data_IF_441041142512
#
_entry.id   IF_441041142512
#
_cell.length_a   1.000
_cell.length_b   1.000
_cell.length_c   1.000
_cell.angle_alpha   90.00
_cell.angle_beta   90.00
_cell.angle_gamma   90.00
#
_symmetry.space_group_name_H-M   'P 1'
#
loop_
_entity.id
_entity.type
_entity.pdbx_description
1 polymer ?
#
# COMPACT_ATOMS: atom_id res chain seq x y z
N UNK A 1 -12.61 -60.59 8.35
CA UNK A 1 -12.55 -60.40 9.45
C UNK A 1 -13.34 -59.49 11.12
N UNK A 2 -14.32 -59.77 11.02
CA UNK A 2 -14.94 -58.98 12.23
C UNK A 2 -14.37 -57.80 12.75
N UNK A 3 -15.58 -56.75 12.75
CA UNK A 3 -17.08 -56.77 13.54
C UNK A 3 -16.51 -56.46 14.89
N UNK A 4 -16.92 -55.32 15.35
CA UNK A 4 -18.01 -54.76 16.63
C UNK A 4 -18.06 -52.87 16.49
N UNK A 5 -19.75 -53.09 16.50
CA UNK A 5 -20.88 -52.30 16.80
C UNK A 5 -20.72 -51.88 18.05
N UNK A 6 -20.95 -50.83 18.72
CA UNK A 6 -21.74 -50.40 19.86
C UNK A 6 -22.14 -49.36 20.21
N UNK A 7 -23.10 -48.42 20.36
CA UNK A 7 -24.25 -48.18 20.01
C UNK A 7 -24.39 -47.96 21.90
N UNK A 8 -25.41 -46.82 22.18
CA UNK A 8 -26.35 -45.97 22.67
C UNK A 8 -25.90 -45.40 24.57
N UNK A 9 -26.13 -44.12 24.84
CA UNK A 9 -27.57 -43.92 24.46
C UNK A 9 -27.72 -42.00 24.85
N UNK A 10 -28.89 -41.49 24.74
CA UNK A 10 -29.28 -40.59 25.29
C UNK A 10 -29.46 -40.17 26.92
N UNK A 11 -29.63 -39.53 26.96
CA UNK A 11 -30.65 -38.72 28.52
C UNK A 11 -30.48 -37.39 28.48
N UNK A 12 -31.59 -36.71 28.28
CA UNK A 12 -32.24 -35.58 28.53
C UNK A 12 -32.71 -35.77 29.82
N UNK A 13 -33.85 -33.97 30.60
CA UNK A 13 -33.20 -33.31 31.40
C UNK A 13 -34.36 -33.44 32.71
N UNK A 14 -33.31 -32.13 33.70
CA UNK A 14 -34.58 -31.91 34.64
C UNK A 14 -34.48 -30.25 35.04
N UNK A 15 -35.35 -29.81 35.29
CA UNK A 15 -35.73 -29.04 35.62
C UNK A 15 -36.51 -29.12 36.96
N UNK A 16 -36.19 -28.32 38.14
CA UNK A 16 -37.86 -27.59 39.13
C UNK A 16 -37.60 -26.32 39.35
N UNK A 17 -38.70 -25.84 39.03
CA UNK A 17 -39.49 -25.24 39.67
C UNK A 17 -39.29 -24.63 41.52
N UNK A 18 -39.11 -23.37 42.14
CA UNK A 18 -40.44 -22.16 41.71
C UNK A 18 -40.41 -21.98 43.41
N UNK A 19 -40.71 -20.02 43.55
CA UNK A 19 -41.60 -19.63 44.60
C UNK A 19 -41.12 -18.30 44.77
N UNK A 20 -41.53 -17.64 44.23
CA UNK A 20 -42.72 -16.87 45.05
C UNK A 20 -42.23 -15.85 46.00
N UNK A 21 -42.59 -14.09 46.18
CA UNK A 21 -42.80 -13.34 46.72
C UNK A 21 -42.44 -12.27 47.27
N UNK A 22 -42.15 -10.97 47.67
CA UNK A 22 -43.54 -10.16 47.23
C UNK A 22 -42.67 -8.73 47.00
N UNK A 23 -43.54 -7.94 46.38
CA UNK A 23 -43.64 -6.64 46.52
C UNK A 23 -43.12 -5.36 47.67
N UNK A 24 -42.72 -4.47 46.94
CA UNK A 24 -43.45 -2.61 46.64
C UNK A 24 -42.92 -1.90 45.80
N UNK A 25 -43.53 -1.38 45.53
CA UNK A 25 -43.98 -0.19 44.77
C UNK A 25 -43.10 0.74 45.49
N UNK A 26 -42.35 1.82 44.29
CA UNK A 26 -42.36 3.71 44.40
C UNK A 26 -41.68 3.98 43.37
N UNK A 27 -42.74 4.52 42.23
CA UNK A 27 -42.24 5.54 41.92
C UNK A 27 -41.85 6.57 41.74
N UNK A 28 -40.50 6.78 40.88
CA UNK A 28 -40.16 8.54 40.46
C UNK A 28 -39.48 9.02 39.33
N UNK A 29 -40.66 9.53 38.72
CA UNK A 29 -39.51 10.35 37.99
C UNK A 29 -38.92 10.17 36.48
N UNK A 30 -39.59 9.96 34.93
CA UNK A 30 -39.05 10.28 33.81
C UNK A 30 -38.06 11.48 34.06
N UNK A 31 -36.67 11.66 33.33
CA UNK A 31 -35.95 13.04 32.79
C UNK A 31 -35.59 11.89 31.36
N UNK A 32 -35.37 12.66 30.36
CA UNK A 32 -34.97 11.79 29.07
C UNK A 32 -33.60 12.46 28.91
N UNK A 33 -32.68 12.00 28.77
CA UNK A 33 -31.49 12.14 28.72
C UNK A 33 -31.06 11.89 27.37
N UNK A 34 -31.04 13.21 26.46
CA UNK A 34 -30.59 13.56 25.39
C UNK A 34 -29.12 12.96 25.01
N UNK A 35 -28.88 11.55 24.64
CA UNK A 35 -27.71 11.19 24.37
C UNK A 35 -27.37 11.64 22.78
N UNK A 36 -26.84 12.53 22.80
CA UNK A 36 -25.86 13.18 21.83
C UNK A 36 -25.09 11.92 21.07
N UNK A 37 -24.97 11.35 20.11
CA UNK A 37 -24.08 10.43 19.31
C UNK A 37 -23.49 11.18 18.64
N UNK A 38 -22.21 11.75 19.11
CA UNK A 38 -20.48 12.31 18.91
C UNK A 38 -19.97 11.32 18.75
N UNK A 39 -20.38 10.20 17.64
CA UNK A 39 -19.02 9.35 16.95
C UNK A 39 -18.79 9.83 16.01
N UNK A 40 -17.34 10.03 15.98
CA UNK A 40 -16.18 10.16 14.91
C UNK A 40 -14.73 10.75 14.88
N UNK A 41 -14.49 11.54 16.35
CA UNK A 41 -13.55 12.25 16.32
C UNK A 41 -12.31 11.89 17.44
N UNK A 42 -13.35 10.60 18.19
CA UNK A 42 -12.29 10.24 19.46
C UNK A 42 -11.17 9.28 19.74
N UNK A 43 -10.63 8.89 18.81
CA UNK A 43 -9.82 7.50 18.46
C UNK A 43 -8.38 8.26 18.67
N UNK A 44 -8.03 9.68 18.94
CA UNK A 44 -6.76 10.14 18.50
C UNK A 44 -5.84 10.58 19.93
N UNK A 45 -7.03 11.20 20.61
CA UNK A 45 -7.08 11.57 21.84
C UNK A 45 -6.33 10.76 23.24
N UNK A 46 -6.53 9.57 23.45
CA UNK A 46 -6.37 8.74 24.24
C UNK A 46 -5.15 8.01 24.67
N UNK A 47 -3.87 8.35 23.47
CA UNK A 47 -3.02 7.96 23.74
C UNK A 47 -1.94 9.03 23.51
N UNK A 48 -2.26 10.38 24.15
CA UNK A 48 -1.36 11.50 23.72
C UNK A 48 -1.77 12.14 25.17
N UNK A 49 -1.16 11.60 26.28
CA UNK A 49 -1.64 12.25 27.60
C UNK A 49 -0.98 13.46 28.15
N UNK A 50 -0.37 13.88 27.17
CA UNK A 50 0.31 15.08 27.62
C UNK A 50 0.21 15.97 26.01
N UNK A 51 0.06 17.56 26.17
CA UNK A 51 0.20 18.40 25.02
C UNK A 51 1.67 18.92 24.75
N UNK A 52 2.35 17.85 24.95
CA UNK A 52 3.99 18.09 24.70
C UNK A 52 3.74 18.36 22.70
N UNK A 53 5.12 18.92 22.01
CA UNK A 53 5.32 18.88 20.84
C UNK A 53 5.72 17.57 20.06
N UNK A 54 6.11 16.55 20.97
CA UNK A 54 5.44 15.22 20.36
C UNK A 54 4.69 14.68 20.01
N UNK A 55 3.56 15.00 20.62
CA UNK A 55 1.99 14.64 20.83
C UNK A 55 1.17 15.36 19.75
N UNK A 56 1.92 16.67 19.32
CA UNK A 56 1.45 17.25 18.26
C UNK A 56 2.06 17.18 16.96
N UNK A 57 3.72 16.66 17.35
CA UNK A 57 3.85 16.24 15.99
C UNK A 57 3.78 14.67 15.19
N UNK A 58 3.30 13.83 15.94
CA UNK A 58 2.31 12.70 16.14
C UNK A 58 1.21 12.88 15.36
N UNK A 59 0.51 13.42 15.89
CA UNK A 59 -0.93 13.57 15.54
C UNK A 59 -0.93 14.00 14.33
N UNK A 60 -0.02 15.35 13.83
CA UNK A 60 -0.25 16.00 12.48
C UNK A 60 0.07 15.08 11.45
N UNK A 61 1.05 13.85 11.57
CA UNK A 61 0.65 12.74 10.70
C UNK A 61 -0.48 12.25 10.57
N UNK A 62 -0.71 11.45 11.73
CA UNK A 62 -1.63 10.55 11.61
C UNK A 62 -2.90 11.26 11.24
N UNK A 63 -2.87 12.30 11.29
CA UNK A 63 -4.68 12.95 10.81
C UNK A 63 -4.53 12.76 9.42
N UNK A 64 -3.90 12.57 8.71
CA UNK A 64 -3.08 12.58 7.00
C UNK A 64 -3.78 10.97 6.75
N UNK A 65 -4.01 10.18 7.48
CA UNK A 65 -3.94 8.53 7.12
C UNK A 65 -5.27 8.57 6.26
N UNK A 66 -5.47 7.67 5.02
CA UNK A 66 -6.66 7.51 4.75
C UNK A 66 -6.29 6.29 3.94
N UNK A 67 -7.70 5.61 3.49
CA UNK A 67 -7.18 4.38 2.45
C UNK A 67 -7.36 2.99 3.32
N UNK A 68 -6.88 2.09 2.87
CA UNK A 68 -6.93 0.37 3.82
C UNK A 68 -6.38 0.40 4.85
N UNK A 69 -5.11 1.22 4.46
CA UNK A 69 -3.56 1.09 5.55
C UNK A 69 -4.06 2.61 6.56
N UNK A 70 -5.21 3.29 6.67
CA UNK A 70 -5.81 3.93 7.87
C UNK A 70 -5.71 3.90 9.42
N UNK A 71 -5.95 2.72 9.68
CA UNK A 71 -5.72 1.83 10.93
C UNK A 71 -4.14 1.68 11.20
N UNK A 72 -3.17 2.11 10.61
CA UNK A 72 -1.64 2.06 10.77
C UNK A 72 -1.34 3.04 11.91
N UNK A 73 -1.40 2.88 13.12
CA UNK A 73 -0.83 4.24 14.39
C UNK A 73 0.49 4.00 14.41
N UNK A 74 1.56 2.98 13.76
CA UNK A 74 2.72 2.61 14.40
C UNK A 74 3.39 2.70 15.51
N UNK A 75 4.22 3.71 15.57
CA UNK A 75 4.90 3.66 17.40
C UNK A 75 4.12 4.12 18.27
N UNK A 76 3.03 4.43 18.00
CA UNK A 76 2.30 5.19 18.69
C UNK A 76 1.93 4.80 20.14
N UNK A 77 2.08 5.30 21.53
CA UNK A 77 2.16 5.54 22.61
C UNK A 77 3.49 4.54 22.81
N UNK A 78 4.51 4.12 22.07
CA UNK A 78 5.49 3.09 22.44
C UNK A 78 6.59 4.26 22.48
N UNK A 79 7.97 3.53 22.18
CA UNK A 79 9.34 4.39 22.72
C UNK A 79 9.24 5.64 21.69
N UNK A 80 10.32 6.50 21.86
CA UNK A 80 11.04 7.08 20.90
C UNK A 80 12.20 6.80 20.69
N UNK A 81 12.68 6.40 19.96
CA UNK A 81 13.99 6.59 19.64
C UNK A 81 14.51 7.19 18.52
N UNK A 82 16.09 8.20 18.51
CA UNK A 82 16.43 9.04 17.72
C UNK A 82 17.83 7.86 17.21
N UNK A 83 17.77 8.30 15.84
CA UNK A 83 19.20 7.41 14.93
C UNK A 83 20.27 8.59 15.12
N UNK A 84 21.16 8.21 15.78
CA UNK A 84 22.34 9.57 15.27
C UNK A 84 23.44 9.12 14.72
N UNK A 85 23.45 7.85 14.20
CA UNK A 85 24.58 6.97 13.42
C UNK A 85 24.37 6.84 11.72
N UNK A 86 24.80 7.33 10.85
CA UNK A 86 24.55 7.29 9.38
C UNK A 86 25.09 5.55 8.68
N UNK A 87 26.11 4.73 9.81
CA UNK A 87 26.28 3.62 9.43
C UNK A 87 25.30 2.28 9.58
N UNK A 88 25.74 1.69 8.86
CA UNK A 88 24.96 0.43 8.69
C UNK A 88 24.36 -0.05 9.75
N UNK A 89 25.31 -0.45 10.96
CA UNK A 89 25.51 -1.04 12.43
C UNK A 89 26.16 -0.84 13.01
N UNK A 90 25.91 -0.94 14.57
CA UNK A 90 26.71 -0.94 15.47
C UNK A 90 25.60 0.04 15.93
N UNK A 91 25.96 0.75 17.26
CA UNK A 91 25.45 1.96 18.61
C UNK A 91 24.91 2.71 17.84
N UNK A 92 23.60 3.29 18.16
CA UNK A 92 22.82 4.61 17.39
C UNK A 92 22.53 4.59 15.87
N UNK A 93 22.70 3.15 15.15
CA UNK A 93 21.81 3.11 14.02
C UNK A 93 20.74 2.90 13.74
N UNK A 94 20.06 2.87 12.61
CA UNK A 94 18.37 2.53 11.78
C UNK A 94 18.56 1.06 12.28
N UNK A 95 19.49 0.23 12.20
CA UNK A 95 19.47 -0.81 12.16
C UNK A 95 19.34 -1.72 13.66
N UNK A 96 20.34 -0.90 14.76
CA UNK A 96 19.99 -0.98 16.30
C UNK A 96 18.41 -0.72 16.94
N UNK A 97 18.26 0.43 15.92
CA UNK A 97 16.98 1.43 16.34
C UNK A 97 15.52 -0.11 16.43
N UNK A 98 15.71 -0.51 14.74
CA UNK A 98 15.02 -1.45 14.47
C UNK A 98 14.60 -3.21 15.45
N UNK A 99 16.17 -3.34 16.21
CA UNK A 99 15.98 -4.60 16.43
C UNK A 99 15.74 -4.26 17.75
N UNK A 100 15.86 -2.91 18.53
CA UNK A 100 15.33 -2.07 20.18
C UNK A 100 13.52 -2.24 19.53
N UNK A 101 12.99 -1.92 18.26
CA UNK A 101 11.76 -2.08 18.65
C UNK A 101 10.86 -2.97 18.37
N UNK A 102 11.87 -4.37 18.24
CA UNK A 102 11.06 -5.70 18.67
C UNK A 102 10.59 -6.04 19.45
N UNK A 103 10.57 -5.29 20.81
CA UNK A 103 10.41 -5.25 22.17
C UNK A 103 9.27 -4.64 22.06
N UNK A 104 8.53 -3.97 21.54
CA UNK A 104 7.25 -3.17 21.57
C UNK A 104 7.23 -1.72 20.71
N UNK A 105 6.07 -1.16 21.04
CA UNK A 105 5.81 0.27 19.72
C UNK A 105 6.93 0.97 19.70
N UNK A 106 7.26 1.42 18.49
CA UNK A 106 8.40 2.32 18.69
C UNK A 106 8.40 3.16 17.30
N UNK A 107 8.51 4.79 17.80
CA UNK A 107 8.61 5.73 16.87
C UNK A 107 10.65 6.20 16.51
N UNK A 108 11.05 5.84 15.58
CA UNK A 108 12.15 6.37 14.99
C UNK A 108 12.05 7.29 14.59
N UNK A 109 12.98 8.30 14.90
CA UNK A 109 13.24 9.77 14.17
C UNK A 109 14.84 9.67 14.00
N UNK A 110 15.52 10.96 13.44
CA UNK A 110 16.71 11.05 12.84
C UNK A 110 17.19 12.49 13.37
N UNK A 111 18.53 12.12 13.96
CA UNK A 111 19.13 13.58 14.68
C UNK A 111 19.25 14.48 13.69
N UNK A 112 19.81 14.16 12.74
CA UNK A 112 20.62 14.94 11.68
C UNK A 112 20.03 14.55 10.53
N UNK A 113 20.07 14.98 9.09
CA UNK A 113 20.39 14.69 7.72
C UNK A 113 21.36 13.57 7.77
N UNK A 114 21.13 12.20 7.32
CA UNK A 114 21.89 11.09 7.09
C UNK A 114 21.83 10.73 6.09
N UNK A 115 22.91 10.39 5.27
CA UNK A 115 22.79 8.87 4.01
C UNK A 115 23.41 7.75 4.87
N UNK A 116 22.58 6.98 4.48
CA UNK A 116 22.75 5.27 4.98
C UNK A 116 22.93 4.57 4.03
N UNK A 117 24.21 3.98 4.18
CA UNK A 117 24.59 2.81 2.76
C UNK A 117 24.15 1.32 3.94
N UNK A 118 23.55 0.55 3.24
CA UNK A 118 22.75 -0.57 3.66
C UNK A 118 23.62 -1.75 2.82
N UNK A 119 23.92 -2.45 4.28
CA UNK A 119 24.65 -3.65 2.99
C UNK A 119 24.10 -4.92 3.25
N UNK A 120 22.62 -4.78 3.84
CA UNK A 120 21.40 -5.38 4.10
C UNK A 120 20.35 -4.97 3.85
N UNK A 121 18.82 -5.79 3.51
CA UNK A 121 17.77 -4.95 3.74
C UNK A 121 17.69 -4.91 5.47
N UNK A 122 16.96 -3.93 5.79
CA UNK A 122 16.41 -3.41 7.31
C UNK A 122 15.23 -3.95 7.30
N UNK A 123 15.04 -5.34 8.34
CA UNK A 123 13.42 -5.98 8.91
C UNK A 123 12.50 -4.71 9.90
N UNK A 124 11.51 -4.04 9.35
CA UNK A 124 10.48 -3.80 10.15
C UNK A 124 10.05 -4.03 11.08
N UNK A 125 10.05 -4.07 12.11
CA UNK A 125 8.62 -4.64 13.39
C UNK A 125 7.35 -4.57 13.17
N UNK A 126 6.51 -5.31 13.91
CA UNK A 126 5.29 -4.38 14.14
C UNK A 126 5.20 -3.45 14.91
N UNK A 127 4.32 -2.89 15.07
CA UNK A 127 4.18 -1.43 15.91
C UNK A 127 5.04 -0.12 15.72
N UNK A 128 5.98 -0.32 14.63
CA UNK A 128 6.87 0.32 14.36
C UNK A 128 6.66 1.79 13.24
N UNK A 129 7.10 3.23 13.68
CA UNK A 129 6.91 4.16 12.38
C UNK A 129 8.61 4.28 12.29
N UNK A 130 8.95 4.32 11.37
CA UNK A 130 10.26 5.29 10.69
C UNK A 130 9.94 6.34 9.94
N UNK A 131 10.01 7.86 10.77
CA UNK A 131 10.13 9.32 10.52
C UNK A 131 10.90 9.79 10.33
N UNK A 132 11.01 10.46 8.59
CA UNK A 132 12.02 10.88 8.22
C UNK A 132 11.66 12.64 8.67
N UNK A 133 10.59 12.78 8.91
CA UNK A 133 10.15 14.32 8.29
C UNK A 133 10.79 15.17 9.50
N UNK A 134 11.17 16.47 8.72
CA UNK A 134 12.01 17.38 8.61
C UNK A 134 13.81 16.55 8.79
N UNK A 135 14.07 15.89 8.30
CA UNK A 135 15.43 15.42 7.79
C UNK A 135 15.31 15.24 6.32
N UNK A 136 16.65 15.15 5.65
CA UNK A 136 16.78 14.51 4.71
C UNK A 136 17.78 13.18 4.73
N UNK A 137 16.69 12.18 4.78
CA UNK A 137 17.19 10.66 5.38
C UNK A 137 17.15 9.79 3.95
N UNK A 138 18.48 9.16 3.66
CA UNK A 138 18.43 8.31 2.25
C UNK A 138 19.03 6.99 2.78
N UNK A 139 18.41 6.30 2.36
CA UNK A 139 18.94 4.67 2.03
C UNK A 139 19.90 4.11 1.08
N UNK A 140 20.63 3.66 1.07
CA UNK A 140 21.07 3.20 -0.41
C UNK A 140 21.98 2.02 0.00
N UNK A 141 21.49 1.78 -1.96
CA UNK A 141 21.96 -0.02 -1.93
C UNK A 141 20.86 -1.35 -1.52
N UNK A 142 20.16 -0.66 -0.29
CA UNK A 142 18.83 -1.90 -0.07
C UNK A 142 17.71 -0.95 0.42
N UNK A 143 16.74 -1.59 1.21
CA UNK A 143 15.66 -1.50 1.24
C UNK A 143 15.13 -1.46 2.50
N UNK A 144 13.86 -1.73 2.84
CA UNK A 144 13.05 -2.10 4.33
C UNK A 144 12.22 -3.15 3.88
N UNK A 145 12.29 -4.22 4.64
CA UNK A 145 11.12 -4.90 4.59
C UNK A 145 10.02 -5.44 5.73
N UNK A 146 8.83 -5.50 5.31
CA UNK A 146 7.90 -5.40 6.13
C UNK A 146 7.26 -6.98 6.12
N UNK A 147 7.91 -7.86 6.88
CA UNK A 147 7.15 -9.01 6.57
C UNK A 147 6.84 -10.00 7.93
N UNK A 148 5.44 -9.92 7.69
CA UNK A 148 4.57 -10.73 9.17
C UNK A 148 4.57 -9.32 9.82
N UNK A 149 4.53 -8.69 9.74
CA UNK A 149 4.56 -7.79 10.62
C UNK A 149 3.37 -6.21 10.82
N UNK A 150 2.64 -6.09 11.66
CA UNK A 150 1.37 -5.13 11.69
C UNK A 150 1.50 -3.67 11.89
N UNK A 151 1.19 -3.22 11.51
CA UNK A 151 0.83 -1.53 12.21
C UNK A 151 2.10 -0.69 11.99
N UNK A 152 2.56 -0.59 10.95
CA UNK A 152 3.64 0.17 9.66
C UNK A 152 3.37 1.46 9.74
N UNK A 153 4.32 2.26 9.81
CA UNK A 153 4.47 3.53 9.29
C UNK A 153 5.65 3.80 8.55
N UNK A 154 5.85 3.86 7.37
CA UNK A 154 7.22 4.73 6.97
C UNK A 154 7.20 5.54 5.85
N UNK A 155 7.52 7.26 6.64
CA UNK A 155 7.02 8.43 6.23
C UNK A 155 8.37 9.07 6.13
N UNK A 156 8.74 9.75 5.01
CA UNK A 156 9.74 11.03 4.79
C UNK A 156 11.14 10.43 4.67
N UNK A 157 11.06 9.41 3.64
CA UNK A 157 12.91 8.77 3.38
C UNK A 157 13.03 8.47 1.70
N UNK A 158 14.06 8.75 1.32
CA UNK A 158 14.81 8.51 0.15
C UNK A 158 15.31 7.32 0.18
N UNK A 159 15.26 6.18 -0.80
CA UNK A 159 15.79 4.84 -0.52
C UNK A 159 16.17 5.10 -1.88
N UNK A 160 17.61 4.73 -2.45
CA UNK A 160 17.78 4.44 -3.86
C UNK A 160 18.97 3.48 -3.93
N UNK A 161 18.71 2.38 -4.98
CA UNK A 161 19.19 1.10 -5.20
C UNK A 161 20.32 1.29 -5.97
N UNK A 162 20.68 2.25 -7.18
CA UNK A 162 22.33 2.77 -7.02
C UNK A 162 22.07 1.86 -8.71
N UNK A 163 21.09 0.78 -8.99
CA UNK A 163 21.03 -0.45 -9.71
C UNK A 163 22.22 -1.30 -8.85
N UNK A 164 22.99 -1.24 -7.62
CA UNK A 164 24.07 -2.19 -7.46
C UNK A 164 23.90 -3.50 -7.32
N UNK A 165 22.40 -3.58 -6.90
CA UNK A 165 22.23 -5.46 -5.78
C UNK A 165 20.92 -5.88 -6.43
N UNK A 166 20.56 -6.78 -6.71
CA UNK A 166 19.21 -7.15 -7.06
C UNK A 166 17.72 -7.39 -6.01
N UNK A 167 17.58 -5.60 -5.14
CA UNK A 167 16.90 -5.85 -4.20
C UNK A 167 15.68 -5.04 -4.61
N UNK A 168 14.71 -4.50 -3.42
CA UNK A 168 13.55 -4.00 -3.68
C UNK A 168 13.96 -2.84 -2.72
N UNK A 169 13.09 -1.65 -2.56
CA UNK A 169 13.16 -0.30 -2.10
C UNK A 169 12.32 -0.45 -0.98
N UNK A 170 10.93 -1.07 -0.92
CA UNK A 170 9.77 -1.51 -0.28
C UNK A 170 9.39 -2.75 -0.15
N UNK A 171 9.56 -3.74 0.39
CA UNK A 171 8.79 -5.15 0.88
C UNK A 171 8.01 -5.42 1.97
N UNK A 172 6.37 -5.34 1.37
CA UNK A 172 5.58 -5.66 2.46
C UNK A 172 4.81 -7.10 1.98
N UNK A 173 5.52 -8.09 3.14
CA UNK A 173 5.27 -9.40 2.63
C UNK A 173 4.72 -10.79 3.74
N UNK A 174 3.98 -11.83 3.46
CA UNK A 174 3.89 -12.46 4.17
C UNK A 174 3.18 -12.23 5.27
N UNK A 175 1.81 -12.07 4.76
CA UNK A 175 0.72 -11.67 5.95
C UNK A 175 0.58 -10.51 6.30
N UNK A 176 1.61 -9.40 6.11
CA UNK A 176 1.78 -7.94 7.00
C UNK A 176 0.27 -7.24 6.52
N UNK A 177 0.04 -6.35 6.96
CA UNK A 177 -1.12 -5.69 7.51
C UNK A 177 -1.38 -4.32 8.42
N UNK A 178 -2.02 -3.72 8.00
CA UNK A 178 -2.24 -2.01 8.51
C UNK A 178 -1.00 -1.56 8.16
N UNK A 179 -0.39 -1.01 6.97
CA UNK A 179 0.70 -0.74 6.45
C UNK A 179 0.58 0.57 5.39
N UNK A 180 1.16 1.64 6.43
CA UNK A 180 1.34 2.98 5.42
C UNK A 180 2.35 3.25 5.09
N UNK A 181 2.76 3.66 3.93
CA UNK A 181 3.94 4.14 3.07
C UNK A 181 3.21 5.74 2.33
N UNK A 182 4.69 6.35 2.86
CA UNK A 182 4.07 7.82 2.65
C UNK A 182 4.90 8.74 2.70
N UNK A 183 5.00 9.69 1.74
CA UNK A 183 6.14 10.15 1.37
C UNK A 183 7.58 9.85 1.03
N UNK A 184 7.78 8.96 0.31
CA UNK A 184 8.96 8.16 -0.19
C UNK A 184 9.50 8.69 -0.92
N UNK A 185 10.82 8.49 -1.15
CA UNK A 185 11.30 9.16 -2.68
C UNK A 185 11.96 7.49 -2.86
N UNK A 186 11.54 6.77 -3.64
CA UNK A 186 11.93 5.61 -4.18
C UNK A 186 12.69 5.17 -5.87
N UNK A 187 13.90 5.10 -6.16
CA UNK A 187 14.29 5.09 -7.50
C UNK A 187 15.66 3.89 -7.74
N UNK A 188 15.64 3.72 -8.90
CA UNK A 188 16.78 2.90 -9.22
C UNK A 188 17.47 1.74 -8.21
N UNK A 189 16.23 1.11 -8.14
CA UNK A 189 15.59 -0.25 -7.82
C UNK A 189 16.15 -1.60 -9.03
N UNK A 190 16.74 -2.73 -8.64
CA UNK A 190 17.17 -3.71 -9.98
C UNK A 190 16.07 -4.46 -10.03
N UNK A 191 15.35 -4.69 -9.02
CA UNK A 191 13.93 -5.52 -9.26
C UNK A 191 12.71 -4.92 -9.26
N UNK A 192 12.39 -3.95 -7.96
CA UNK A 192 11.29 -3.29 -7.96
C UNK A 192 11.38 -2.22 -6.58
N UNK A 193 10.54 -1.23 -6.96
CA UNK A 193 10.59 -0.07 -6.04
C UNK A 193 9.50 -0.81 -4.96
N UNK A 194 8.64 -0.87 -5.14
CA UNK A 194 7.45 -1.63 -4.31
C UNK A 194 7.02 -2.75 -4.53
N UNK A 195 6.50 -3.95 -3.40
CA UNK A 195 5.53 -4.93 -3.04
C UNK A 195 4.55 -4.75 -2.20
N UNK A 196 3.73 -5.19 -2.45
CA UNK A 196 2.56 -6.17 -1.48
C UNK A 196 2.12 -7.17 -2.00
N UNK A 197 2.79 -8.11 -1.11
CA UNK A 197 2.16 -9.43 -1.83
C UNK A 197 2.04 -10.51 -0.82
N UNK A 198 1.73 -12.12 -1.20
CA UNK A 198 1.88 -13.17 0.16
C UNK A 198 0.97 -13.03 1.58
N UNK A 199 -0.61 -12.72 1.25
CA UNK A 199 -1.38 -12.56 1.54
C UNK A 199 -1.40 -11.08 2.81
N UNK A 200 -0.38 -10.47 1.87
CA UNK A 200 -0.58 -8.62 2.79
C UNK A 200 -1.73 -7.90 2.57
N UNK A 201 -2.26 -7.33 3.16
CA UNK A 201 -3.43 -6.30 3.40
C UNK A 201 -3.61 -5.21 3.71
N UNK A 202 -4.69 -4.14 3.76
CA UNK A 202 -4.64 -2.98 4.34
C UNK A 202 -3.43 -2.42 4.17
N UNK A 203 -2.79 -1.47 2.88
CA UNK A 203 -1.53 -1.18 2.67
C UNK A 203 -2.60 0.08 1.96
N UNK A 204 -1.77 1.41 2.62
CA UNK A 204 -2.31 2.67 1.78
C UNK A 204 -1.00 2.74 1.46
N UNK A 205 -0.55 3.45 0.40
CA UNK A 205 0.65 4.13 -0.38
C UNK A 205 -0.04 5.49 -1.15
N UNK A 206 0.42 6.55 -0.16
CA UNK A 206 0.36 7.58 -0.45
C UNK A 206 1.77 8.50 -0.76
N UNK A 207 1.50 9.85 -1.60
CA UNK A 207 2.44 11.06 -1.54
C UNK A 207 4.16 10.05 -1.96
N UNK A 208 3.75 9.45 -2.48
CA UNK A 208 5.26 8.21 -2.52
C UNK A 208 5.87 8.64 -4.32
N UNK A 209 7.09 9.09 -4.69
CA UNK A 209 7.37 9.14 -5.84
C UNK A 209 8.26 8.00 -5.92
N UNK A 210 7.96 7.72 -7.26
CA UNK A 210 8.66 6.29 -8.25
C UNK A 210 9.33 6.50 -9.34
N UNK A 211 10.50 6.18 -9.57
CA UNK A 211 11.14 7.16 -10.47
C UNK A 211 12.39 6.50 -10.83
N UNK A 212 12.64 6.27 -12.15
CA UNK A 212 14.29 5.94 -13.12
C UNK A 212 14.13 3.97 -12.45
N UNK A 213 13.07 3.37 -13.15
CA UNK A 213 12.82 2.05 -12.72
C UNK A 213 12.34 1.39 -13.51
N UNK A 214 12.80 0.73 -14.07
CA UNK A 214 12.06 -0.65 -15.01
C UNK A 214 10.38 -1.09 -14.07
N UNK A 215 10.74 -2.16 -13.41
CA UNK A 215 9.48 -2.64 -12.59
C UNK A 215 9.39 -1.87 -11.11
N UNK A 216 8.64 -1.21 -11.41
CA UNK A 216 7.81 -0.14 -10.15
C UNK A 216 6.80 -0.75 -9.27
N UNK A 217 5.94 -1.47 -9.14
CA UNK A 217 5.02 -1.79 -8.24
C UNK A 217 4.46 -3.06 -8.64
N UNK A 218 4.80 -4.23 -7.24
CA UNK A 218 3.79 -5.30 -7.51
C UNK A 218 2.91 -5.61 -6.33
N UNK A 219 1.47 -5.80 -6.91
CA UNK A 219 0.16 -6.00 -6.01
C UNK A 219 -0.30 -7.26 -6.40
N UNK A 220 0.56 -8.18 -5.15
CA UNK A 220 0.06 -9.88 -5.64
C UNK A 220 1.42 -10.44 -6.96
N UNK A 221 1.55 -11.42 -6.60
CA UNK A 221 3.12 -12.25 -7.17
C UNK A 221 2.35 -13.70 -7.71
N UNK A 222 1.64 -13.61 -8.80
CA UNK A 222 1.53 -15.25 -9.26
C UNK A 222 3.11 -15.35 -9.99
N UNK A 223 3.28 -16.95 -9.64
CA UNK A 223 4.41 -17.45 -10.13
C UNK A 223 3.88 -18.60 -10.79
N UNK A 224 3.68 -18.76 -12.55
CA UNK A 224 3.41 -20.17 -12.80
C UNK A 224 3.32 -21.06 -12.23
N UNK A 225 4.17 -21.82 -10.84
CA UNK A 225 4.05 -22.67 -10.46
C UNK A 225 2.87 -23.10 -9.42
N UNK A 226 2.32 -22.17 -8.77
CA UNK A 226 2.03 -21.73 -7.76
C UNK A 226 0.48 -20.63 -7.44
N UNK A 227 -0.08 -20.52 -8.71
CA UNK A 227 -1.20 -20.24 -9.22
C UNK A 227 -2.93 -20.38 -8.21
N UNK A 228 -2.86 -21.76 -8.14
CA UNK A 228 -3.74 -22.09 -7.27
C UNK A 228 -3.88 -22.05 -5.60
N UNK A 229 -2.89 -22.84 -5.22
CA UNK A 229 -2.32 -22.44 -3.84
C UNK A 229 -2.00 -21.10 -3.66
N UNK A 230 -2.09 -20.19 -3.65
CA UNK A 230 -1.38 -18.38 -3.88
C UNK A 230 -2.83 -17.38 -3.99
N UNK A 231 -3.68 -17.85 -4.78
CA UNK A 231 -5.04 -16.89 -5.39
C UNK A 231 -5.40 -16.79 -3.75
N UNK A 232 -6.11 -17.92 -2.90
CA UNK A 232 -6.94 -17.30 -2.00
C UNK A 232 -6.31 -16.51 -0.98
N UNK A 233 -4.86 -17.19 -0.63
CA UNK A 233 -3.94 -16.20 0.28
C UNK A 233 -4.06 -14.73 -0.34
N UNK A 234 -3.78 -14.28 -1.57
CA UNK A 234 -3.56 -13.15 -1.81
C UNK A 234 -4.43 -12.40 -2.49
N UNK A 235 -5.58 -13.21 -2.71
CA UNK A 235 -7.01 -12.56 -3.02
C UNK A 235 -7.71 -11.57 -1.37
N UNK A 236 -7.54 -12.04 -0.53
CA UNK A 236 -7.66 -10.55 0.71
C UNK A 236 -6.84 -9.27 0.40
N UNK A 237 -5.62 -9.54 0.00
CA UNK A 237 -5.24 -7.71 -0.97
C UNK A 237 -6.23 -6.78 -0.85
N UNK A 238 -6.23 -6.01 -0.09
CA UNK A 238 -6.61 -4.58 0.08
C UNK A 238 -5.77 -3.30 0.04
N UNK A 239 -5.55 -2.77 -1.13
CA UNK A 239 -4.21 -1.42 -1.38
C UNK A 239 -4.94 -0.31 -1.87
N UNK A 240 -4.66 0.74 -0.90
CA UNK A 240 -5.23 2.25 -1.80
C UNK A 240 -3.68 2.79 -2.37
N UNK A 241 -3.92 3.08 -3.36
CA UNK A 241 -2.72 4.19 -3.53
C UNK A 241 -3.40 5.49 -4.07
N UNK A 242 -2.67 6.26 -3.18
CA UNK A 242 -3.26 8.21 -3.72
C UNK A 242 -2.24 9.31 -3.36
N UNK A 243 -2.27 10.13 -4.68
CA UNK A 243 -1.29 11.03 -4.39
C UNK A 243 -0.26 10.78 -4.98
N UNK A 244 0.48 9.43 -5.20
CA UNK A 244 1.89 9.22 -6.11
C UNK A 244 2.08 9.83 -7.50
N UNK A 245 3.75 9.84 -7.66
CA UNK A 245 3.66 10.51 -8.44
C UNK A 245 4.90 9.70 -9.25
N UNK A 246 4.26 8.69 -10.35
CA UNK A 246 5.03 7.95 -11.57
C UNK A 246 5.52 9.16 -12.39
N UNK A 247 7.27 8.61 -12.52
CA UNK A 247 7.81 9.55 -13.63
C UNK A 247 9.17 8.86 -13.72
N UNK A 248 9.12 8.82 -15.05
CA UNK A 248 10.26 8.21 -15.65
C UNK A 248 10.41 6.92 -15.96
N UNK A 249 9.57 6.30 -15.71
CA UNK A 249 10.00 4.35 -15.41
C UNK A 249 9.08 3.32 -17.38
N UNK A 250 9.41 2.82 -16.66
CA UNK A 250 8.68 1.14 -17.63
C UNK A 250 7.99 0.87 -17.76
N UNK A 251 7.45 0.25 -16.93
CA UNK A 251 6.28 -0.76 -16.23
C UNK A 251 5.80 -0.82 -15.28
N UNK A 252 4.48 -1.31 -14.90
CA UNK A 252 4.08 -2.15 -13.47
C UNK A 252 4.20 -0.36 -12.51
N UNK A 253 2.68 0.49 -12.66
CA UNK A 253 2.89 1.47 -12.02
C UNK A 253 1.02 1.74 -11.40
N UNK A 254 0.58 0.61 -11.00
CA UNK A 254 1.49 -0.57 -10.98
C UNK A 254 0.85 -1.41 -11.45
N UNK A 255 1.47 -2.91 -11.10
CA UNK A 255 0.78 -4.03 -11.62
C UNK A 255 0.09 -4.61 -10.68
N UNK A 256 -1.41 -5.09 -10.57
CA UNK A 256 -2.44 -5.89 -9.44
C UNK A 256 -2.48 -6.73 -10.01
N UNK A 257 -2.58 -8.31 -9.34
CA UNK A 257 -3.56 -9.65 -9.81
C UNK A 257 -4.46 -10.24 -8.68
N UNK A 258 -5.30 -10.39 -9.13
CA UNK A 258 -5.87 -10.87 -7.44
C UNK A 258 -6.35 -9.42 -6.77
N UNK A 259 -7.13 -9.56 -5.49
CA UNK A 259 -6.96 -8.37 -4.64
C UNK A 259 -8.28 -7.07 -4.54
N UNK A 260 -8.04 -6.44 -3.85
CA UNK A 260 -9.01 -5.47 -4.07
C UNK A 260 -7.71 -4.10 -4.28
N UNK A 261 -8.18 -3.19 -5.19
CA UNK A 261 -7.24 -1.99 -5.16
C UNK A 261 -8.47 -0.57 -5.78
N UNK A 262 -8.27 0.58 -5.11
CA UNK A 262 -8.14 1.47 -5.20
C UNK A 262 -7.19 2.49 -5.37
N UNK A 263 -7.29 2.82 -6.51
CA UNK A 263 -5.96 4.09 -6.68
C UNK A 263 -6.82 5.46 -7.45
N UNK A 264 -6.45 6.63 -6.49
CA UNK A 264 -7.04 8.09 -6.90
C UNK A 264 -6.07 9.01 -6.73
N UNK A 265 -6.16 10.06 -7.54
CA UNK A 265 -5.42 11.57 -7.80
C UNK A 265 -3.97 10.98 -7.52
N UNK A 266 -3.15 9.88 -8.12
CA UNK A 266 -1.94 9.36 -9.22
C UNK A 266 -1.45 9.99 -10.02
N UNK A 267 -0.44 10.99 -10.54
CA UNK A 267 0.01 10.99 -11.41
C UNK A 267 1.35 9.94 -11.84
N UNK A 268 1.16 9.96 -13.27
CA UNK A 268 2.08 9.06 -13.92
C UNK A 268 2.59 9.48 -15.13
N UNK A 269 3.76 10.25 -15.05
CA UNK A 269 4.18 10.42 -16.46
C UNK A 269 5.71 9.82 -16.63
N UNK A 270 5.86 9.81 -18.51
CA UNK A 270 6.70 9.31 -19.17
C UNK A 270 6.99 7.94 -18.97
N UNK A 271 6.13 7.14 -18.87
CA UNK A 271 6.33 5.91 -19.05
C UNK A 271 6.82 4.38 -20.21
N UNK A 272 7.29 3.88 -20.59
CA UNK A 272 7.41 3.27 -21.55
C UNK A 272 6.61 1.87 -22.27
N UNK A 273 6.23 0.64 -21.35
CA UNK A 273 5.48 0.30 -21.39
C UNK A 273 3.60 0.04 -21.27
N UNK A 274 3.33 -0.11 -20.12
CA UNK A 274 2.07 0.43 -19.42
C UNK A 274 2.30 1.32 -18.19
N UNK A 275 1.32 1.90 -17.85
CA UNK A 275 0.96 2.70 -16.74
C UNK A 275 0.64 1.48 -15.89
N UNK A 276 -0.81 1.71 -15.25
CA UNK A 276 -1.25 0.61 -14.94
C UNK A 276 -1.95 -0.75 -15.45
N UNK A 277 -1.60 -1.50 -14.88
CA UNK A 277 -1.90 -3.39 -15.40
C UNK A 277 -2.70 -4.18 -14.13
N UNK A 278 -4.06 -4.57 -14.66
CA UNK A 278 -4.36 -5.20 -13.53
C UNK A 278 -5.09 -6.58 -14.36
N UNK A 279 -4.66 -7.65 -13.41
CA UNK A 279 -5.02 -9.04 -14.07
C UNK A 279 -5.53 -9.92 -13.22
N UNK A 280 -6.09 -11.31 -14.03
CA UNK A 280 -7.16 -12.12 -12.59
C UNK A 280 -7.57 -12.09 -11.74
N UNK A 281 -8.53 -11.53 -12.03
CA UNK A 281 -9.84 -11.46 -11.12
C UNK A 281 -9.29 -10.17 -9.97
N UNK A 282 -8.34 -9.42 -10.27
CA UNK A 282 -8.01 -8.20 -9.46
C UNK A 282 -9.46 -7.23 -9.42
N UNK A 283 -9.85 -7.07 -8.44
CA UNK A 283 -11.00 -5.89 -8.59
C UNK A 283 -10.74 -4.07 -8.21
N UNK A 284 -10.42 -3.26 -8.94
CA UNK A 284 -9.43 -2.49 -8.87
C UNK A 284 -11.01 -0.74 -9.43
N UNK A 285 -10.73 -0.28 -8.46
CA UNK A 285 -11.64 1.48 -8.84
C UNK A 285 -10.16 2.04 -9.31
N UNK A 286 -10.27 3.21 -10.17
CA UNK A 286 -9.37 3.91 -10.82
C UNK A 286 -9.80 5.17 -11.30
N UNK A 287 -9.48 5.99 -10.51
CA UNK A 287 -10.51 7.06 -10.43
C UNK A 287 -9.90 8.52 -10.51
N UNK A 288 -9.69 9.54 -11.15
CA UNK A 288 -9.15 10.86 -11.09
C UNK A 288 -7.57 11.20 -11.00
N UNK A 289 -6.93 10.02 -11.72
CA UNK A 289 -5.56 9.84 -11.80
C UNK A 289 -5.27 11.17 -13.13
N UNK A 290 -4.14 11.15 -13.21
CA UNK A 290 -3.61 12.27 -14.14
C UNK A 290 -2.48 11.02 -15.06
N UNK A 291 -2.65 10.68 -16.35
CA UNK A 291 -1.88 9.81 -17.28
C UNK A 291 -1.48 11.07 -18.65
N UNK A 292 0.22 11.47 -18.17
CA UNK A 292 0.55 12.15 -18.93
C UNK A 292 1.88 11.49 -19.92
N UNK A 293 2.21 11.24 -21.32
CA UNK A 293 2.80 10.65 -21.87
C UNK A 293 3.18 11.06 -22.97
N UNK A 294 4.54 11.53 -23.48
CA UNK A 294 4.93 11.98 -24.83
C UNK A 294 5.29 11.26 -26.03
N UNK A 295 4.58 10.89 -26.71
CA UNK A 295 5.19 9.70 -27.86
C UNK A 295 6.45 10.39 -28.69
N UNK A 296 7.27 11.55 -28.49
CA UNK A 296 8.12 11.96 -28.66
C UNK A 296 9.25 11.49 -27.73
N UNK A 297 9.23 10.82 -26.90
CA UNK A 297 10.34 10.98 -25.97
C UNK A 297 10.84 9.34 -26.38
N UNK A 298 11.95 9.35 -26.25
CA UNK A 298 12.67 7.68 -26.49
C UNK A 298 12.65 6.95 -24.97
N UNK A 299 12.37 5.45 -25.35
CA UNK A 299 11.95 4.65 -24.78
C UNK A 299 13.26 5.09 -23.58
N UNK A 300 13.16 5.06 -22.21
CA UNK A 300 14.18 5.21 -21.07
C UNK A 300 15.34 4.32 -21.08
N UNK A 301 16.62 4.78 -21.52
CA UNK A 301 17.92 4.23 -21.54
C UNK A 301 17.71 2.88 -20.73
N UNK A 302 19.18 1.88 -20.98
CA UNK A 302 19.50 1.01 -20.22
C UNK A 302 20.33 0.98 -18.76
N UNK A 303 20.53 2.40 -18.48
CA UNK A 303 20.32 3.01 -17.03
C UNK A 303 19.73 2.50 -15.86
N UNK A 304 18.70 1.84 -16.22
CA UNK A 304 17.63 1.11 -15.43
C UNK A 304 17.58 -0.35 -15.37
N UNK A 305 18.49 -0.70 -16.18
CA UNK A 305 18.65 -2.63 -16.07
C UNK A 305 19.81 -2.85 -15.45
N UNK A 306 19.91 -3.98 -14.77
CA UNK A 306 21.16 -4.75 -14.28
C UNK A 306 21.21 -5.31 -15.37
N UNK A 307 23.15 -5.71 -15.40
CA UNK A 307 23.13 -6.23 -16.24
C UNK A 307 22.88 -7.88 -16.26
N UNK A 308 22.28 -8.63 -17.08
CA UNK A 308 21.97 -10.02 -17.22
C UNK A 308 23.23 -10.36 -17.47
N UNK A 309 24.35 -11.24 -17.05
CA UNK A 309 25.76 -11.66 -17.59
C UNK A 309 26.57 -10.70 -18.52
N UNK A 310 26.56 -9.19 -17.84
CA UNK A 310 27.63 -8.13 -18.10
C UNK A 310 26.99 -8.05 -19.45
N UNK A 311 25.36 -8.54 -20.22
CA UNK A 311 25.08 -7.59 -21.13
C UNK A 311 24.22 -6.78 -20.79
N UNK A 312 24.17 -5.38 -21.05
CA UNK A 312 22.84 -4.46 -21.29
C UNK A 312 21.48 -5.16 -21.76
N UNK A 313 20.26 -5.23 -21.35
CA UNK A 313 19.37 -5.63 -21.87
C UNK A 313 18.80 -4.18 -22.27
N UNK A 314 18.43 -4.10 -23.41
CA UNK A 314 17.40 -2.69 -23.97
C UNK A 314 16.30 -3.59 -23.72
N UNK A 315 15.48 -3.09 -22.70
CA UNK A 315 14.10 -3.91 -22.87
C UNK A 315 13.05 -2.90 -23.70
N UNK A 316 13.52 -1.91 -24.39
CA UNK A 316 12.36 -1.29 -25.02
C UNK A 316 12.57 -1.72 -26.45
N UNK A 317 13.25 -2.78 -26.82
CA UNK A 317 13.77 -3.62 -27.88
C UNK A 317 12.56 -4.84 -28.30
N UNK A 318 11.76 -4.99 -26.75
CA UNK A 318 11.02 -6.04 -26.69
C UNK A 318 9.69 -5.60 -26.63
N UNK A 319 9.44 -4.07 -26.43
CA UNK A 319 7.56 -3.91 -26.03
C UNK A 319 7.40 -3.58 -27.30
N UNK A 320 6.43 -4.67 -27.91
CA UNK A 320 5.43 -4.56 -28.92
C UNK A 320 4.86 -2.83 -28.99
N UNK A 321 5.58 -2.24 -30.60
CA UNK A 321 4.80 -1.04 -30.37
C UNK A 321 3.32 -0.56 -30.07
N UNK A 322 2.32 -1.37 -30.89
CA UNK A 322 1.25 -1.35 -30.11
C UNK A 322 0.98 -1.05 -28.65
N UNK A 323 1.66 -1.67 -27.86
CA UNK A 323 1.54 -1.93 -26.48
C UNK A 323 2.57 -1.08 -25.61
N UNK A 324 2.95 0.10 -26.32
CA UNK A 324 3.88 0.91 -26.07
C UNK A 324 3.14 1.88 -25.24
N UNK A 325 3.42 2.88 -24.44
CA UNK A 325 2.45 3.81 -23.51
C UNK A 325 0.88 3.54 -23.64
N UNK A 326 0.82 2.70 -23.44
CA UNK A 326 -0.82 2.30 -22.76
C UNK A 326 -1.25 2.96 -21.50
N UNK A 327 -2.15 3.67 -21.25
CA UNK A 327 -2.29 4.29 -19.63
C UNK A 327 -2.85 3.04 -18.64
N UNK A 328 -3.34 2.39 -19.62
CA UNK A 328 -3.93 1.17 -18.68
C UNK A 328 -4.34 -0.16 -19.35
N UNK A 329 -3.63 -1.69 -18.88
CA UNK A 329 -4.01 -2.80 -19.52
C UNK A 329 -4.49 -3.65 -18.95
N UNK A 330 -5.65 -4.00 -19.26
CA UNK A 330 -6.61 -5.02 -18.46
C UNK A 330 -6.34 -6.47 -19.31
N UNK A 331 -5.17 -6.97 -18.24
CA UNK A 331 -4.74 -8.31 -18.64
C UNK A 331 -4.13 -9.14 -20.08
N UNK A 332 -4.24 -8.12 -20.53
CA UNK A 332 -3.50 -8.35 -22.08
C UNK A 332 -2.25 -8.65 -22.09
N UNK A 333 -1.45 -7.93 -21.19
CA UNK A 333 0.29 -8.60 -21.33
C UNK A 333 0.10 -9.89 -20.49
N UNK A 334 -0.88 -10.40 -19.54
CA UNK A 334 -0.70 -11.55 -19.11
C UNK A 334 -1.62 -12.69 -19.66
N UNK A 335 -1.76 -12.53 -21.30
CA UNK A 335 -2.92 -13.63 -21.36
C UNK A 335 -1.69 -14.52 -22.02
N UNK A 336 -0.98 -14.43 -22.77
CA UNK A 336 -0.16 -15.98 -22.88
C UNK A 336 0.65 -16.44 -21.64
N UNK A 337 0.71 -15.81 -20.39
CA UNK A 337 0.83 -16.43 -19.31
C UNK A 337 -0.46 -17.65 -18.92
N UNK A 338 -1.37 -16.65 -18.69
CA UNK A 338 -2.70 -17.28 -18.38
C UNK A 338 -3.46 -18.61 -19.43
N UNK A 339 -2.74 -18.62 -20.89
CA UNK A 339 -2.94 -19.45 -21.17
C UNK A 339 -2.23 -20.74 -21.08
N UNK A 340 -0.79 -20.43 -21.05
CA UNK A 340 -0.05 -21.33 -20.60
C UNK A 340 -0.76 -22.06 -19.06
N UNK A 341 -1.55 -21.20 -18.33
CA UNK A 341 -1.82 -22.02 -17.04
C UNK A 341 -2.93 -22.61 -17.31
N UNK A 342 -3.63 -22.16 -17.71
CA UNK A 342 -5.28 -22.89 -18.61
C UNK A 342 -4.59 -24.38 -18.88
N UNK A 343 -3.87 -24.38 -19.76
CA UNK A 343 -3.27 -25.86 -20.55
C UNK A 343 -2.82 -26.62 -19.35
N UNK A 344 -1.98 -26.13 -18.66
CA UNK A 344 -1.08 -27.24 -17.67
C UNK A 344 -2.06 -27.61 -16.20
N UNK A 345 -2.96 -26.75 -16.12
CA UNK A 345 -3.56 -26.69 -14.61
C UNK A 345 -5.16 -26.60 -14.79
N UNK A 346 -5.47 -26.80 -16.06
CA UNK A 346 -7.18 -26.84 -15.94
C UNK A 346 -7.89 -25.08 -15.42
N UNK A 347 -6.92 -24.00 -15.24
CA UNK A 347 -7.37 -23.09 -14.87
C UNK A 347 -8.21 -22.47 -15.31
N UNK A 348 -9.47 -21.94 -14.54
CA UNK A 348 -10.82 -21.57 -15.15
C UNK A 348 -11.32 -20.60 -14.46
N UNK A 349 -10.80 -19.55 -13.58
CA UNK A 349 -11.00 -18.30 -13.35
C UNK A 349 -10.45 -17.59 -14.73
N UNK A 350 -11.38 -15.90 -14.82
CA UNK A 350 -10.91 -15.18 -15.99
C UNK A 350 -9.77 -14.56 -15.55
N UNK A 351 -8.42 -14.15 -16.70
CA UNK A 351 -7.57 -13.63 -16.80
C UNK A 351 -7.50 -11.76 -16.62
N UNK A 352 -8.74 -11.43 -16.98
CA UNK A 352 -9.12 -9.75 -16.80
C UNK A 352 -9.70 -9.36 -15.54
N UNK A 353 -9.01 -8.46 -15.53
CA UNK A 353 -9.05 -7.82 -14.14
C UNK A 353 -11.45 -6.86 -14.07
N UNK A 354 -11.58 -6.32 -12.79
CA UNK A 354 -12.94 -5.91 -12.42
C UNK A 354 -12.75 -4.47 -12.73
N UNK A 355 -12.56 -3.91 -13.57
CA UNK A 355 -12.54 -2.27 -13.64
C UNK A 355 -13.39 -1.30 -13.76
N UNK A 356 -13.30 -0.71 -12.74
CA UNK A 356 -14.29 0.57 -12.85
C UNK A 356 -13.32 2.15 -13.17
N UNK A 357 -13.37 2.70 -14.33
CA UNK A 357 -12.52 3.69 -14.82
C UNK A 357 -13.40 5.05 -14.34
N UNK A 358 -12.75 6.31 -13.59
CA UNK A 358 -13.54 6.99 -13.11
C UNK A 358 -13.16 8.46 -13.82
N UNK A 359 -13.50 9.61 -13.94
CA UNK A 359 -12.83 10.90 -13.86
C UNK A 359 -11.30 10.74 -14.25
N UNK A 360 -10.75 9.86 -14.61
CA UNK A 360 -9.43 10.20 -15.25
C UNK A 360 -9.12 10.89 -16.64
N UNK A 361 -7.93 11.77 -16.28
CA UNK A 361 -7.48 12.66 -17.16
C UNK A 361 -6.32 11.75 -18.22
N UNK A 362 -6.51 11.94 -19.09
CA UNK A 362 -5.26 11.71 -20.42
C UNK A 362 -4.71 12.80 -21.12
N UNK A 363 -3.49 12.91 -20.92
CA UNK A 363 -2.77 13.94 -21.28
C UNK A 363 -1.61 13.66 -22.73
N UNK A 364 -1.14 14.45 -23.16
CA UNK A 364 -0.32 14.15 -24.40
C UNK A 364 -0.60 12.90 -25.02
N UNK A 365 -0.12 11.78 -24.99
CA UNK A 365 -0.37 10.73 -26.22
C UNK A 365 -0.79 9.32 -25.09
N UNK A 366 -0.84 9.77 -24.00
CA UNK A 366 -1.50 8.54 -23.10
C UNK A 366 -2.85 8.11 -23.29
N UNK A 367 -3.00 6.66 -23.75
CA UNK A 367 -3.80 6.00 -24.39
C UNK A 367 -4.40 5.62 -23.39
N UNK A 368 -6.34 6.17 -23.53
CA UNK A 368 -7.38 5.11 -22.57
C UNK A 368 -7.07 4.06 -23.53
N UNK A 369 -6.74 2.81 -22.57
CA UNK A 369 -7.00 1.49 -23.37
C UNK A 369 -8.23 1.12 -23.26
N UNK A 370 -8.93 1.44 -22.35
CA UNK A 370 -10.01 0.71 -21.50
C UNK A 370 -11.34 1.23 -21.20
N UNK A 371 -12.47 0.09 -21.89
CA UNK A 371 -13.81 0.45 -20.82
C UNK A 371 -14.21 -0.35 -19.67
N UNK A 372 -14.65 -0.07 -19.25
CA UNK A 372 -14.91 -0.44 -17.87
C UNK A 372 -15.27 -2.19 -18.12
N UNK A 373 -14.40 -3.26 -17.38
CA UNK A 373 -15.01 -4.50 -17.87
C UNK A 373 -15.12 -5.02 -16.28
N UNK A 374 -16.46 -5.37 -15.92
CA UNK A 374 -17.09 -5.67 -14.69
C UNK A 374 -17.11 -4.92 -14.02
N UNK A 375 -18.23 -3.48 -14.10
CA UNK A 375 -17.57 -2.35 -13.10
C UNK A 375 -18.47 -2.75 -12.12
N UNK A 376 -19.57 -3.20 -11.68
CA UNK A 376 -20.19 -3.85 -10.84
C UNK A 376 -19.14 -4.72 -10.01
N UNK A 377 -18.46 -5.29 -10.17
CA UNK A 377 -17.43 -6.15 -9.10
C UNK A 377 -16.47 -5.46 -8.88
N UNK A 378 -15.84 -3.56 -9.20
CA UNK A 378 -15.50 -2.95 -8.82
C UNK A 378 -15.13 -2.95 -7.54
N UNK A 379 -14.41 -2.40 -6.45
CA UNK A 379 -14.66 -2.21 -4.97
C UNK A 379 -15.43 -0.78 -4.68
N UNK A 380 -16.30 -0.19 -3.78
CA UNK A 380 -16.45 0.59 -3.42
C UNK A 380 -15.63 0.98 -2.11
N UNK A 381 -15.46 1.86 -1.86
CA UNK A 381 -14.08 2.17 -0.98
C UNK A 381 -15.08 2.15 0.34
N UNK A 382 -14.73 1.57 1.71
CA UNK A 382 -15.20 1.27 2.69
C UNK A 382 -15.00 2.56 3.39
N UNK A 383 -14.39 3.98 3.32
CA UNK A 383 -13.80 4.34 3.78
C UNK A 383 -14.03 6.07 3.42
N UNK A 384 -13.83 6.85 4.24
CA UNK A 384 -13.74 8.99 3.80
C UNK A 384 -12.03 8.91 3.09
N UNK A 385 -12.39 9.47 1.76
CA UNK A 385 -11.09 9.99 0.93
C UNK A 385 -11.28 11.09 0.36
N UNK A 386 -10.24 11.87 0.64
CA UNK A 386 -9.70 13.27 -0.12
C UNK A 386 -10.00 13.01 -1.25
N UNK A 387 -10.73 12.89 -2.30
CA UNK A 387 -10.85 13.24 -4.02
C UNK A 387 -10.95 14.63 -3.86
N UNK A 388 -9.89 14.30 -5.43
CA UNK A 388 -9.83 15.72 -5.71
C UNK A 388 -9.97 15.35 -7.89
N UNK A 389 -10.79 16.41 -8.26
CA UNK A 389 -10.60 16.29 -9.57
C UNK A 389 -9.36 16.78 -10.04
N UNK A 390 -8.96 15.43 -11.62
CA UNK A 390 -7.72 15.58 -12.17
C UNK A 390 -7.45 17.02 -13.08
N UNK A 391 -6.43 17.80 -12.66
CA UNK A 391 -6.29 19.35 -13.01
C UNK A 391 -4.63 19.32 -12.99
N UNK A 392 -4.49 20.60 -14.13
CA UNK A 392 -3.21 20.95 -14.37
C UNK A 392 -2.17 21.29 -13.00
N UNK A 393 -3.51 21.54 -11.94
CA UNK A 393 -2.74 22.12 -10.83
C UNK A 393 -2.87 21.21 -9.91
N UNK A 394 -3.69 20.06 -10.26
CA UNK A 394 -3.56 19.13 -9.18
C UNK A 394 -2.03 18.03 -9.52
N UNK A 395 -1.78 17.89 -10.99
CA UNK A 395 -0.35 17.34 -11.05
C UNK A 395 0.81 18.23 -10.78
N UNK A 396 0.43 19.57 -10.48
CA UNK A 396 1.82 20.52 -10.11
C UNK A 396 1.50 20.08 -8.50
N UNK A 397 0.80 19.90 -8.09
CA UNK A 397 0.82 19.90 -6.56
C UNK A 397 1.43 18.17 -6.18
N UNK A 398 0.63 17.43 -6.74
CA UNK A 398 1.74 16.01 -6.77
C UNK A 398 2.92 16.15 -7.31
N UNK A 399 3.94 16.80 -8.32
CA UNK A 399 5.11 16.79 -8.69
C UNK A 399 5.96 17.65 -7.43
N UNK A 400 5.47 18.34 -7.01
CA UNK A 400 5.58 19.46 -5.96
C UNK A 400 5.99 18.52 -4.87
N UNK A 401 5.11 17.82 -4.08
CA UNK A 401 4.56 17.41 -2.30
C UNK A 401 4.84 15.68 -2.48
N UNK A 402 4.85 15.02 -3.53
CA UNK A 402 5.28 13.51 -3.35
C UNK A 402 6.50 13.17 -3.27
N UNK A 403 7.02 12.36 -2.32
CA UNK A 403 8.17 11.62 -2.34
C UNK A 403 8.71 12.63 -0.91
N UNK A 404 10.08 12.24 -0.66
CA UNK A 404 10.72 12.80 0.82
C UNK A 404 10.90 14.66 0.21
N UNK A 405 10.25 15.42 0.83
CA UNK A 405 9.78 16.58 0.98
C UNK A 405 10.11 17.02 2.42
N UNK A 406 10.05 18.37 2.18
CA UNK A 406 10.26 18.94 3.80
C UNK A 406 8.93 19.72 3.71
N UNK A 407 7.69 19.62 2.88
CA UNK A 407 6.84 20.59 3.34
C UNK A 407 5.79 19.74 3.57
N UNK A 408 4.79 20.53 4.67
CA UNK A 408 3.47 19.86 4.81
C UNK A 408 2.42 19.64 3.45
N UNK A 409 1.88 18.68 3.05
CA UNK A 409 1.05 18.48 1.99
C UNK A 409 -0.39 18.87 2.44
N UNK A 410 -0.81 20.02 1.55
CA UNK A 410 -2.36 20.18 1.88
C UNK A 410 -3.48 19.53 1.50
N UNK A 411 -4.16 18.76 3.06
CA UNK A 411 -5.25 18.32 3.08
C UNK A 411 -5.87 18.56 1.93
N UNK A 412 -6.78 17.92 1.00
CA UNK A 412 -7.88 18.12 0.36
C UNK A 412 -8.86 18.65 0.84
N UNK A 413 -9.66 19.75 0.19
CA UNK A 413 -10.75 20.40 0.81
C UNK A 413 -12.16 19.62 0.74
N UNK A 414 -12.22 18.57 -0.33
CA UNK A 414 -13.32 17.79 -0.84
C UNK A 414 -13.08 16.41 -0.26
N UNK A 415 -14.04 15.76 0.25
CA UNK A 415 -13.93 14.26 0.96
C UNK A 415 -15.37 13.39 -0.13
N UNK A 416 -14.76 12.34 -0.75
CA UNK A 416 -15.59 11.24 -0.90
C UNK A 416 -15.67 9.98 -0.42
N UNK A 417 -16.63 8.89 -0.55
CA UNK A 417 -16.81 7.79 -0.24
C UNK A 417 -17.64 7.62 1.31
N UNK A 418 -17.80 6.24 1.31
CA UNK A 418 -18.49 5.71 2.73
C UNK A 418 -18.19 6.61 3.78
N UNK A 419 -18.75 6.95 4.80
CA UNK A 419 -18.49 7.37 6.12
C UNK A 419 -18.20 8.82 6.31
N UNK A 420 -17.80 9.51 4.90
CA UNK A 420 -17.39 11.07 4.81
C UNK A 420 -18.91 11.92 5.89
N UNK A 421 -18.45 12.17 7.11
CA UNK A 421 -19.41 13.14 7.32
C UNK A 421 -20.11 14.30 6.29
N UNK A 422 -20.71 15.01 6.45
CA UNK A 422 -20.84 15.91 5.20
C UNK A 422 -20.50 17.51 5.36
#
# INVERSE_FOLDING_TARGET
>A
MKSRMHSTAAATPRQPRGLRNGGLARALRWLPALALLHGGAALASESCASPDERCAFVSALLQQREGYGAKATGGLGGRFIEVTSDQDSGPGTLRAALAQAKKGPTWIRFASDMTIVLDKQLRVPSNTTIDGRGRRVALIDDGLGVYGSQNVILTHLTIDGRLNRLTQAVNVANGSRDVWVDHLDLSRMSDRLLNVKNGSTDVTISWTKFHNSNKVMLLNNITSKNLFENYDRDAIARVTLHHNYFFNTVQRNPRGQFGTFHLFNNLLENWDFYGMSFSLEAKALVEGNIFNNDAKRQCVEPEFFPTVEGVKVNYCRYIPEAARRSALDNGASDEGAYQNLKAQNGYTRDYKAFLRLKDNLYLGDAKPVLQDYRPEAAPTPPYCYGYERPTAELADRIRKYAGNTSGDTPLPAARAGTGCAP
#
